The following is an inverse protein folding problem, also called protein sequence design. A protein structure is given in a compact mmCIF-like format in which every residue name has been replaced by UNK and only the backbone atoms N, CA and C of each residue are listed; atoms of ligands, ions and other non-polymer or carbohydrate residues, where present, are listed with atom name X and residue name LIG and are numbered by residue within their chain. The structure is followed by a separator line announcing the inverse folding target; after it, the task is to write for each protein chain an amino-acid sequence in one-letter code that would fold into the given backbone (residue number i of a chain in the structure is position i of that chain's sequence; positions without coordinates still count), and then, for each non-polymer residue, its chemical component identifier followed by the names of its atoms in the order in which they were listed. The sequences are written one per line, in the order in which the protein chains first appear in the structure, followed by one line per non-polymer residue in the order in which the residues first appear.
data_IF_200618001366
#
_entry.id   IF_200618001366
#
_cell.length_a   1.000
_cell.length_b   1.000
_cell.length_c   1.000
_cell.angle_alpha   90.00
_cell.angle_beta   90.00
_cell.angle_gamma   90.00
#
_symmetry.space_group_name_H-M   'P 1'
#
loop_
_entity.id
_entity.type
_entity.pdbx_description
1 polymer ?
#
# COMPACT_ATOMS: atom_id res chain seq x y z
N UNK A 1 0.21 12.51 10.43
CA UNK A 1 0.48 12.92 8.97
C UNK A 1 -0.18 13.43 8.38
N UNK A 2 0.85 14.28 7.29
CA UNK A 2 0.22 15.33 6.46
C UNK A 2 0.11 14.61 4.97
N UNK A 3 -0.81 15.63 4.26
CA UNK A 3 -0.63 14.88 2.41
C UNK A 3 1.03 15.20 1.95
N UNK A 4 1.37 13.78 1.17
CA UNK A 4 2.94 14.22 0.80
C UNK A 4 4.25 13.70 1.70
N UNK A 5 3.37 13.21 2.91
CA UNK A 5 4.39 13.24 3.85
C UNK A 5 4.62 11.54 3.80
N UNK A 6 6.05 10.74 3.64
CA UNK A 6 6.57 9.43 3.81
C UNK A 6 7.16 9.08 5.43
N UNK A 7 6.35 8.55 5.90
CA UNK A 7 6.38 8.29 7.21
C UNK A 7 7.24 6.87 7.60
N UNK A 8 8.17 6.72 8.12
CA UNK A 8 8.58 5.60 8.85
C UNK A 8 8.33 5.07 10.32
N UNK A 9 7.72 4.29 10.39
CA UNK A 9 7.40 3.63 11.84
C UNK A 9 8.57 2.03 12.40
N UNK A 10 9.44 3.27 13.20
CA UNK A 10 10.35 1.78 13.46
C UNK A 10 10.51 1.29 14.55
N UNK A 11 10.99 0.15 14.84
CA UNK A 11 10.92 -0.61 15.65
C UNK A 11 11.39 -1.78 16.01
N UNK A 12 12.00 -2.86 17.31
CA UNK A 12 12.11 -4.52 16.70
C UNK A 12 11.04 -5.22 16.37
N UNK A 13 11.59 -6.61 16.37
CA UNK A 13 9.83 -7.11 16.13
C UNK A 13 9.18 -7.85 17.74
N UNK A 14 7.86 -7.68 17.27
CA UNK A 14 7.12 -7.86 18.19
C UNK A 14 6.83 -6.24 19.20
N UNK A 15 7.12 -5.39 18.54
CA UNK A 15 6.64 -4.24 19.02
C UNK A 15 5.52 -3.39 19.26
N UNK A 16 4.69 -4.00 18.19
CA UNK A 16 3.20 -3.61 17.75
C UNK A 16 3.22 -2.57 16.89
N UNK A 17 4.12 -2.72 15.60
CA UNK A 17 4.20 -1.84 14.32
C UNK A 17 3.08 -2.59 13.87
N UNK A 18 2.83 -3.80 13.30
CA UNK A 18 1.72 -4.28 12.65
C UNK A 18 0.53 -3.88 13.30
N UNK A 19 0.02 -4.25 14.85
CA UNK A 19 -1.03 -3.45 15.11
C UNK A 19 -1.07 -2.17 14.40
N UNK A 20 -0.09 -1.14 14.95
CA UNK A 20 -0.36 -0.03 15.21
C UNK A 20 -1.12 0.00 13.29
N UNK A 21 -0.63 -0.64 12.09
CA UNK A 21 -0.91 -0.19 11.03
C UNK A 21 -1.84 -0.80 10.69
N UNK A 22 -2.78 -2.11 11.04
CA UNK A 22 -3.89 -2.60 11.36
C UNK A 22 -5.17 -1.91 12.30
N UNK A 23 -4.38 -0.76 13.26
CA UNK A 23 -5.55 0.38 13.58
C UNK A 23 -5.71 1.20 13.05
N UNK A 24 -4.50 1.59 12.83
CA UNK A 24 -4.39 2.68 11.68
C UNK A 24 -5.31 2.97 10.31
N UNK A 25 -5.21 1.05 9.82
CA UNK A 25 -5.94 0.74 8.80
C UNK A 25 -7.52 0.99 8.80
N UNK A 26 -7.74 0.82 9.91
CA UNK A 26 -9.64 0.61 10.31
C UNK A 26 -9.58 -0.77 10.39
N UNK A 27 -8.27 -1.74 10.66
CA UNK A 27 -9.36 -3.65 10.47
C UNK A 27 -9.20 -3.90 12.18
N UNK A 28 -8.62 -2.92 13.15
CA UNK A 28 -8.37 -3.43 13.85
C UNK A 28 -9.34 -1.98 15.16
N UNK A 29 -10.18 -2.08 15.76
CA UNK A 29 -10.22 -0.87 16.88
C UNK A 29 -9.11 -0.56 18.05
N UNK A 30 -9.05 0.54 18.65
CA UNK A 30 -7.92 0.56 19.54
C UNK A 30 -8.58 0.46 21.00
N UNK A 31 -7.70 -0.02 21.80
CA UNK A 31 -8.21 -0.30 23.35
C UNK A 31 -8.49 1.29 24.07
N UNK A 32 -7.93 2.48 23.51
CA UNK A 32 -8.47 3.44 23.87
C UNK A 32 -7.98 4.86 22.57
N UNK A 33 -8.29 6.06 22.58
CA UNK A 33 -8.56 6.76 21.43
C UNK A 33 -9.13 6.58 20.28
N UNK A 34 -9.05 7.72 19.63
CA UNK A 34 -9.55 7.42 17.92
C UNK A 34 -8.68 7.00 17.23
N UNK A 35 -8.90 6.73 15.44
CA UNK A 35 -8.62 7.16 14.33
C UNK A 35 -9.35 7.97 13.82
N UNK A 36 -8.78 9.14 12.96
CA UNK A 36 -9.50 9.97 12.03
C UNK A 36 -8.75 10.19 10.72
N UNK A 37 -9.48 9.64 10.02
CA UNK A 37 -9.13 9.51 8.25
C UNK A 37 -10.25 10.62 7.65
N UNK A 38 -9.02 11.97 7.06
CA UNK A 38 -10.10 12.56 6.07
C UNK A 38 -11.22 13.19 7.19
N UNK A 39 -10.85 13.50 8.14
CA UNK A 39 -11.87 14.38 9.42
C UNK A 39 -13.32 13.14 10.09
N UNK A 40 -13.07 11.90 9.19
CA UNK A 40 -14.39 10.54 9.40
C UNK A 40 -13.30 10.04 10.97
N UNK A 41 -13.99 10.36 12.01
CA UNK A 41 -13.65 9.50 13.29
C UNK A 41 -14.16 8.31 13.53
N UNK A 42 -12.83 6.79 13.05
CA UNK A 42 -13.42 5.81 12.55
C UNK A 42 -13.82 4.61 13.80
N UNK A 43 -13.89 5.40 15.22
CA UNK A 43 -14.49 4.77 16.26
C UNK A 43 -15.98 4.69 15.99
N UNK A 44 -16.57 5.73 15.41
CA UNK A 44 -18.23 6.52 15.28
C UNK A 44 -18.68 5.64 14.18
N UNK A 45 -17.82 4.73 13.36
CA UNK A 45 -18.45 4.22 12.33
C UNK A 45 -18.46 2.79 12.42
N UNK A 46 -20.20 2.53 11.95
CA UNK A 46 -20.43 0.75 11.64
C UNK A 46 -19.43 0.61 11.30
N UNK A 47 -19.58 -1.00 11.28
CA UNK A 47 -18.09 -1.83 10.32
C UNK A 47 -18.54 -1.47 8.31
N UNK A 48 -19.97 -1.36 8.26
CA UNK A 48 -20.08 -1.55 6.98
C UNK A 48 -19.32 0.30 6.42
N UNK A 49 -19.78 0.67 6.99
CA UNK A 49 -19.33 2.25 6.76
C UNK A 49 -17.68 2.19 6.83
N UNK A 50 -17.20 1.44 7.56
CA UNK A 50 -15.68 1.47 8.01
C UNK A 50 -14.97 0.56 6.87
N UNK A 51 -15.69 -0.64 6.51
CA UNK A 51 -15.00 -0.93 5.43
C UNK A 51 -14.93 0.05 4.25
N UNK A 52 -16.12 0.67 3.77
CA UNK A 52 -16.04 1.81 2.70
C UNK A 52 -15.39 2.44 2.71
N UNK A 53 -15.04 2.95 3.73
CA UNK A 53 -13.99 4.08 4.20
C UNK A 53 -12.46 3.43 3.94
N UNK A 54 -12.04 2.05 4.31
CA UNK A 54 -11.17 1.80 4.12
C UNK A 54 -10.38 1.75 2.71
N UNK A 55 -11.47 0.90 1.98
CA UNK A 55 -11.79 0.52 0.54
C UNK A 55 -11.06 2.00 -0.34
N UNK A 56 -12.33 3.12 0.12
CA UNK A 56 -11.88 4.56 -0.84
C UNK A 56 -10.82 5.14 -0.24
N UNK A 57 -9.74 4.76 1.04
CA UNK A 57 -9.01 6.17 1.41
C UNK A 57 -7.58 4.85 2.10
N UNK A 58 -7.91 3.98 1.63
CA UNK A 58 -6.79 3.18 2.02
C UNK A 58 -5.92 2.25 1.33
N UNK A 59 -4.29 1.94 1.32
CA UNK A 59 -4.03 1.38 0.07
C UNK A 59 -2.82 0.19 1.04
N UNK A 60 -3.13 -0.90 0.93
CA UNK A 60 -2.30 -1.56 1.91
C UNK A 60 -1.45 -2.28 1.01
N UNK A 61 0.06 -2.26 1.26
CA UNK A 61 1.16 -3.37 1.30
C UNK A 61 1.47 -4.27 2.13
N UNK A 62 1.09 -4.97 1.90
CA UNK A 62 2.19 -6.35 2.81
C UNK A 62 3.36 -6.93 2.61
N UNK A 63 3.43 -7.17 4.06
CA UNK A 63 4.99 -8.08 3.41
C UNK A 63 4.85 -9.26 2.61
N UNK A 64 3.96 -10.04 2.70
CA UNK A 64 3.49 -10.81 1.75
C UNK A 64 2.84 -10.15 0.77
N UNK A 65 3.31 -9.83 -0.48
CA UNK A 65 2.44 -9.58 -2.03
C UNK A 65 0.70 -9.61 -1.54
N UNK A 66 0.32 -10.97 -1.75
CA UNK A 66 -1.39 -11.10 -1.26
C UNK A 66 -1.52 -11.03 -2.77
N UNK A 67 -1.16 -11.39 -3.80
CA UNK A 67 -1.94 -11.66 -4.83
C UNK A 67 -2.80 -12.99 -4.98
N UNK A 68 -3.34 -13.08 -5.97
CA UNK A 68 -4.22 -14.50 -6.16
C UNK A 68 -3.48 -14.74 -7.03
N UNK A 69 -3.28 -16.81 -6.77
CA UNK A 69 -2.21 -17.10 -7.86
C UNK A 69 -2.97 -17.36 -9.26
N UNK A 70 -4.22 -17.70 -9.49
CA UNK A 70 -4.87 -17.96 -10.60
C UNK A 70 -5.46 -16.40 -11.07
N UNK A 71 -4.96 -15.40 -10.73
CA UNK A 71 -4.99 -14.47 -11.52
C UNK A 71 -3.91 -14.04 -11.70
N UNK A 72 -3.98 -13.13 -13.10
CA UNK A 72 -3.06 -12.95 -13.84
C UNK A 72 -2.79 -11.10 -13.18
N UNK A 73 -1.88 -10.37 -13.35
CA UNK A 73 -1.40 -9.01 -12.85
C UNK A 73 -2.49 -7.98 -12.96
N UNK A 74 -2.97 -8.01 -14.26
CA UNK A 74 -4.02 -7.61 -15.34
C UNK A 74 -5.69 -7.87 -14.67
N UNK A 75 -5.59 -8.92 -14.04
CA UNK A 75 -6.76 -9.60 -13.52
C UNK A 75 -7.05 -9.61 -11.66
N UNK A 76 -6.00 -9.19 -11.01
CA UNK A 76 -5.83 -9.07 -9.82
C UNK A 76 -6.20 -7.32 -9.94
N UNK A 77 -5.88 -6.07 -10.55
CA UNK A 77 -6.60 -5.03 -10.76
C UNK A 77 -7.83 -4.69 -11.09
N UNK A 78 -8.47 -5.75 -11.78
CA UNK A 78 -9.89 -5.76 -12.48
C UNK A 78 -10.36 -6.25 -11.10
N UNK A 79 -10.30 -7.11 -10.46
CA UNK A 79 -10.94 -7.83 -9.29
C UNK A 79 -11.28 -6.16 -8.48
N UNK A 80 -10.92 -5.37 -8.63
CA UNK A 80 -11.04 -4.01 -7.73
C UNK A 80 -12.50 -3.16 -8.79
N UNK A 81 -12.50 -3.31 -9.37
CA UNK A 81 -13.19 -2.61 -10.21
C UNK A 81 -14.40 -3.09 -9.81
N UNK A 82 -14.70 -4.63 -9.20
CA UNK A 82 -16.14 -4.87 -8.97
C UNK A 82 -16.92 -4.72 -7.62
N UNK A 83 -15.33 -3.91 -6.87
CA UNK A 83 -15.43 -3.18 -5.32
C UNK A 83 -15.82 -1.97 -4.85
N UNK A 84 -15.00 -1.36 -5.95
CA UNK A 84 -14.95 0.18 -6.26
C UNK A 84 -14.67 0.49 -7.63
N UNK A 85 -16.12 1.54 -8.13
CA UNK A 85 -16.19 2.18 -9.24
C UNK A 85 -14.51 2.79 -9.70
N UNK A 86 -14.61 3.92 -8.91
CA UNK A 86 -14.01 5.29 -9.19
C UNK A 86 -12.26 5.16 -8.57
N UNK A 87 -12.10 3.92 -9.76
CA UNK A 87 -10.58 3.37 -9.93
C UNK A 87 -9.59 4.41 -10.70
N UNK A 88 -8.51 4.55 -10.68
CA UNK A 88 -7.60 5.29 -11.57
C UNK A 88 -7.58 4.57 -13.69
N UNK A 89 -8.12 6.03 -13.92
CA UNK A 89 -8.07 6.40 -15.22
C UNK A 89 -7.14 5.44 -16.28
N UNK A 90 -7.71 5.24 -17.49
CA UNK A 90 -6.83 4.38 -18.23
C UNK A 90 -5.20 5.21 -18.36
N UNK A 91 -5.21 6.78 -18.98
CA UNK A 91 -4.37 6.91 -19.20
C UNK A 91 -3.16 6.83 -17.66
N UNK A 92 -3.56 7.18 -16.28
CA UNK A 92 -3.20 7.38 -14.95
C UNK A 92 -2.62 5.51 -14.83
N UNK A 93 -3.18 4.73 -15.43
CA UNK A 93 -2.71 3.37 -14.98
C UNK A 93 -1.48 2.76 -15.91
N UNK A 94 -1.68 3.28 -17.12
CA UNK A 94 -0.21 3.30 -18.04
C UNK A 94 0.46 3.94 -17.29
N UNK A 95 0.70 5.30 -16.66
CA UNK A 95 1.93 5.91 -16.03
C UNK A 95 2.31 5.09 -14.89
N UNK A 96 1.80 4.27 -14.58
CA UNK A 96 1.76 3.87 -13.26
C UNK A 96 2.25 2.41 -13.34
N UNK A 97 2.09 2.21 -14.23
CA UNK A 97 2.45 0.66 -15.01
C UNK A 97 3.97 1.07 -14.95
N UNK A 98 4.03 2.31 -16.24
CA UNK A 98 5.14 2.36 -16.65
C UNK A 98 6.24 2.52 -15.41
N UNK A 99 5.66 3.65 -14.57
CA UNK A 99 6.54 4.00 -13.06
C UNK A 99 6.84 2.53 -12.30
N UNK A 100 6.21 1.63 -12.31
CA UNK A 100 6.77 0.55 -11.90
C UNK A 100 7.23 -0.53 -12.63
N UNK A 101 7.77 -0.54 -13.54
CA UNK A 101 8.31 -1.29 -14.21
C UNK A 101 7.40 -2.30 -15.10
N UNK A 102 6.12 -2.96 -14.70
CA UNK A 102 5.58 -3.82 -14.53
C UNK A 102 4.29 -3.79 -16.02
N UNK A 103 4.30 -2.88 -16.76
CA UNK A 103 3.64 -3.11 -18.28
C UNK A 103 3.64 -4.43 -19.34
N UNK A 104 4.66 -5.18 -19.16
CA UNK A 104 5.31 -5.78 -19.75
C UNK A 104 4.34 -7.41 -19.09
N UNK A 105 4.24 -7.16 -17.46
CA UNK A 105 3.48 -8.50 -16.82
C UNK A 105 2.57 -8.65 -16.50
N UNK A 106 1.28 -7.75 -17.22
CA UNK A 106 -0.01 -7.76 -17.00
C UNK A 106 -0.47 -8.99 -17.35
N UNK A 107 -0.13 -9.88 -17.84
CA UNK A 107 -0.60 -10.93 -18.18
C UNK A 107 0.02 -12.47 -17.30
N UNK A 108 1.35 -11.69 -16.96
CA UNK A 108 1.91 -13.02 -15.98
C UNK A 108 0.94 -13.50 -14.76
N UNK A 109 1.12 -14.37 -14.42
CA UNK A 109 0.66 -14.96 -13.09
C UNK A 109 1.88 -14.83 -11.88
N UNK A 110 1.34 -14.92 -10.76
CA UNK A 110 1.98 -14.41 -9.35
C UNK A 110 3.66 -15.93 -9.88
N UNK A 111 3.13 -16.68 -10.20
CA UNK A 111 4.15 -17.57 -10.34
C UNK A 111 5.06 -18.05 -10.76
N UNK A 112 5.03 -16.95 -11.97
CA UNK A 112 5.65 -16.63 -13.49
C UNK A 112 6.90 -15.31 -12.66
N UNK A 113 6.16 -14.65 -11.91
CA UNK A 113 6.95 -13.18 -11.15
C UNK A 113 8.31 -13.80 -9.82
N UNK A 114 9.06 -13.06 -10.35
CA UNK A 114 9.98 -12.80 -9.11
C UNK A 114 9.77 -12.04 -7.85
N UNK A 115 10.21 -11.94 -6.79
CA UNK A 115 9.73 -11.11 -5.87
C UNK A 115 9.37 -10.07 -5.62
N UNK A 116 10.36 -9.47 -6.49
CA UNK A 116 10.97 -8.26 -6.55
C UNK A 116 9.13 -7.46 -7.49
N UNK A 117 9.36 -8.35 -8.87
CA UNK A 117 8.10 -7.90 -9.57
C UNK A 117 6.77 -8.05 -8.52
N UNK A 118 6.25 -9.00 -7.76
CA UNK A 118 5.43 -9.23 -7.03
C UNK A 118 5.37 -8.65 -6.37
N UNK A 119 5.92 -7.70 -5.77
CA UNK A 119 6.62 -6.45 -4.62
C UNK A 119 5.71 -5.67 -5.19
N UNK A 120 6.23 -4.95 -6.45
CA UNK A 120 5.36 -4.17 -7.26
C UNK A 120 4.29 -4.19 -8.01
N UNK A 121 4.15 -5.48 -8.21
CA UNK A 121 2.52 -5.66 -8.47
C UNK A 121 1.67 -5.27 -7.51
N UNK A 122 2.19 -5.79 -5.99
CA UNK A 122 1.37 -5.29 -4.44
C UNK A 122 1.30 -3.61 -4.37
N UNK A 123 2.17 -3.22 -4.79
CA UNK A 123 2.48 -1.59 -4.68
C UNK A 123 1.35 -1.13 -5.84
N UNK A 124 1.77 -1.83 -7.03
CA UNK A 124 0.35 -1.41 -8.34
C UNK A 124 -1.27 -1.90 -7.59
N UNK A 125 -1.66 -2.74 -6.88
CA UNK A 125 -2.53 -2.93 -6.81
C UNK A 125 -3.26 -2.24 -5.44
N UNK A 126 -2.39 -1.72 -4.46
CA UNK A 126 -2.70 -0.93 -3.61
C UNK A 126 -3.35 0.87 -3.86
N UNK A 127 -2.28 1.23 -4.86
CA UNK A 127 -2.24 2.55 -5.71
C UNK A 127 -3.45 2.05 -6.60
N UNK A 128 -4.03 1.63 -7.50
CA UNK A 128 -5.28 1.15 -8.36
C UNK A 128 -6.37 2.16 -7.58
N UNK A 129 -7.12 1.63 -6.24
CA UNK A 129 -7.70 2.34 -6.14
C UNK A 129 -7.92 3.94 -5.80
N UNK A 130 -6.94 4.53 -5.64
CA UNK A 130 -6.53 5.96 -5.79
C UNK A 130 -6.33 6.59 -4.30
N UNK A 131 -6.30 5.22 -3.58
CA UNK A 131 -6.19 6.07 -1.85
C UNK A 131 -5.52 7.15 -1.43
N UNK A 132 -5.95 7.73 -0.38
CA UNK A 132 -5.32 9.03 0.08
C UNK A 132 -4.20 8.82 0.94
N UNK A 133 -4.04 7.43 1.42
CA UNK A 133 -2.97 6.61 2.58
C UNK A 133 -3.07 5.80 2.17
N UNK A 134 -1.49 5.12 2.17
CA UNK A 134 -0.93 4.04 1.75
C UNK A 134 -0.05 3.49 3.36
N UNK A 135 -0.50 2.12 3.84
CA UNK A 135 -0.13 2.05 4.71
C UNK A 135 1.01 0.29 4.16
N UNK A 136 2.40 0.37 4.53
CA UNK A 136 2.82 -0.43 3.87
C UNK A 136 3.79 -1.32 5.64
N UNK A 137 3.28 -2.54 5.21
CA UNK A 137 4.01 -3.49 6.68
C UNK A 137 5.15 -3.80 6.07
N UNK A 138 6.04 -3.80 6.59
CA UNK A 138 7.99 -4.87 5.74
C UNK A 138 7.60 -4.70 4.14
N UNK A 139 7.40 -3.75 3.47
CA UNK A 139 7.09 -3.83 2.07
C UNK A 139 8.64 -4.37 1.41
N UNK A 140 9.95 -4.52 2.05
CA UNK A 140 11.13 -4.71 1.98
C UNK A 140 11.43 -6.14 2.04
N UNK A 141 11.45 -6.29 3.39
CA UNK A 141 11.55 -7.50 4.18
C UNK A 141 12.27 -9.25 3.38
N UNK A 142 11.33 -9.23 2.05
CA UNK A 142 12.07 -10.45 1.21
C UNK A 142 12.72 -9.78 -0.02
N UNK A 143 13.23 -8.77 0.14
CA UNK A 143 14.10 -8.17 -1.21
C UNK A 143 15.57 -7.73 -0.57
N UNK A 144 16.33 -7.88 -1.49
CA UNK A 144 17.95 -7.98 -1.48
C UNK A 144 18.16 -6.11 -1.42
N UNK A 145 18.79 -5.41 -1.07
CA UNK A 145 19.08 -4.56 -0.66
C UNK A 145 18.65 -3.41 -2.06
N UNK A 146 19.07 -3.95 -2.86
CA UNK A 146 19.14 -2.81 -4.48
C UNK A 146 17.29 -2.76 -4.46
N UNK A 147 16.90 -3.87 -4.63
CA UNK A 147 15.12 -4.03 -4.66
C UNK A 147 14.64 -2.86 -3.68
N UNK A 148 14.87 -3.31 -2.11
CA UNK A 148 14.70 -2.77 -1.35
C UNK A 148 14.33 -0.94 -1.22
N UNK A 149 15.33 -0.44 -2.32
CA UNK A 149 15.73 0.56 -2.22
C UNK A 149 14.74 1.31 -3.14
N UNK A 150 14.51 0.89 -4.53
CA UNK A 150 14.10 0.23 -6.01
C UNK A 150 12.44 0.96 -5.05
N UNK A 151 11.42 0.04 -4.43
CA UNK A 151 10.59 -0.26 -3.50
C UNK A 151 10.26 1.12 -2.81
N UNK A 152 11.11 1.31 -2.18
CA UNK A 152 11.15 3.04 -0.75
C UNK A 152 10.69 4.22 -2.22
N UNK A 153 11.85 3.94 -3.35
CA UNK A 153 11.98 5.10 -4.33
C UNK A 153 10.58 5.22 -5.14
N UNK A 154 10.00 4.48 -5.10
CA UNK A 154 8.29 3.65 -6.03
C UNK A 154 7.03 4.51 -4.98
N UNK A 155 7.62 3.72 -3.73
CA UNK A 155 6.76 4.84 -3.05
C UNK A 155 6.85 6.38 -2.31
N UNK A 156 7.54 7.07 -2.41
CA UNK A 156 8.13 7.91 -2.49
C UNK A 156 7.83 8.76 -3.73
N UNK A 157 8.03 8.00 -4.62
CA UNK A 157 7.23 9.22 -5.38
C UNK A 157 6.00 8.99 -5.86
N UNK A 158 5.17 8.14 -5.99
CA UNK A 158 3.73 7.76 -5.53
C UNK A 158 3.08 8.54 -4.39
N UNK A 159 4.02 9.10 -3.16
CA UNK A 159 4.01 9.93 -2.24
C UNK A 159 3.62 11.05 -2.91
N UNK A 160 4.66 11.64 -3.00
CA UNK A 160 5.18 13.15 -3.37
C UNK A 160 4.18 13.68 -5.00
N UNK A 161 3.96 12.75 -5.92
CA UNK A 161 3.97 13.42 -6.98
C UNK A 161 2.19 13.10 -6.82
N UNK A 162 1.67 12.39 -6.51
CA UNK A 162 -0.07 12.32 -5.90
C UNK A 162 -0.44 13.23 -4.60
N UNK A 163 0.22 13.44 -3.44
CA UNK A 163 0.43 14.01 -2.23
C UNK A 163 -0.76 13.38 -1.45
N UNK A 164 0.08 11.89 -1.73
CA UNK A 164 -0.42 10.61 -0.81
C UNK A 164 -0.15 10.85 0.70
N UNK A 165 -0.56 10.59 1.61
CA UNK A 165 0.61 9.99 2.94
C UNK A 165 0.73 8.54 3.01
N UNK A 166 2.13 8.41 3.26
CA UNK A 166 2.65 7.41 3.08
C UNK A 166 3.10 6.84 4.76
N UNK A 167 2.48 5.69 5.30
CA UNK A 167 3.17 5.16 6.57
C UNK A 167 3.98 3.60 5.86
N UNK A 168 5.24 3.86 6.48
CA UNK A 168 5.93 2.32 6.08
C UNK A 168 6.54 1.85 7.73
N UNK A 169 6.10 1.10 8.09
CA UNK A 169 6.77 -0.11 8.97
C UNK A 169 8.00 -0.90 8.79
N UNK A 170 8.91 -0.90 9.96
CA UNK A 170 9.93 -1.69 8.87
C UNK A 170 11.02 -1.62 10.02
N UNK A 171 11.79 -2.79 10.22
CA UNK A 171 12.99 -2.66 11.11
C UNK A 171 14.27 -2.35 10.61
N UNK A 172 13.77 -1.76 9.12
CA UNK A 172 15.33 -1.68 8.87
C UNK A 172 15.66 -0.09 8.30
N UNK A 173 16.81 0.36 9.30
CA UNK A 173 16.93 1.32 9.87
C UNK A 173 17.77 2.03 8.23
N UNK A 174 18.01 1.19 7.46
CA UNK A 174 18.68 1.95 6.09
C UNK A 174 17.60 2.59 5.58
N UNK A 175 16.54 2.62 5.49
CA UNK A 175 15.12 3.39 5.09
C UNK A 175 15.10 3.95 5.16
N UNK A 176 15.03 4.82 6.37
CA UNK A 176 15.27 5.90 6.96
C UNK A 176 15.39 6.92 6.52
N UNK A 177 16.29 7.09 5.22
CA UNK A 177 17.00 8.23 4.87
C UNK A 177 15.65 8.89 3.69
N UNK A 178 14.77 7.82 3.05
CA UNK A 178 13.77 7.89 2.20
C UNK A 178 12.41 8.58 2.99
N UNK A 179 12.50 8.54 3.86
CA UNK A 179 11.07 8.87 4.69
C UNK A 179 11.67 10.68 5.35
N UNK A 180 10.46 11.92 5.43
CA UNK A 180 10.43 12.97 5.95
C UNK A 180 10.68 13.01 7.40
#
# INVERSE_FOLDING_TARGET
AEAGELIAVIGPSGSGKSTFLTIAGGLQSPSSGDVIINGNHLSALKEKKRASLRLKEIGFVLQSSNLIPFLSVKQQMRLLDKVKKDNLKKDQLKDMYESLGIGDLLNSFPSDLSGGQRQRVAIAKALYTDPSIILADEPTASLDSDRAFEVMDLLKSATKKNRKTTIVVTHDTRLIDYCD
#
